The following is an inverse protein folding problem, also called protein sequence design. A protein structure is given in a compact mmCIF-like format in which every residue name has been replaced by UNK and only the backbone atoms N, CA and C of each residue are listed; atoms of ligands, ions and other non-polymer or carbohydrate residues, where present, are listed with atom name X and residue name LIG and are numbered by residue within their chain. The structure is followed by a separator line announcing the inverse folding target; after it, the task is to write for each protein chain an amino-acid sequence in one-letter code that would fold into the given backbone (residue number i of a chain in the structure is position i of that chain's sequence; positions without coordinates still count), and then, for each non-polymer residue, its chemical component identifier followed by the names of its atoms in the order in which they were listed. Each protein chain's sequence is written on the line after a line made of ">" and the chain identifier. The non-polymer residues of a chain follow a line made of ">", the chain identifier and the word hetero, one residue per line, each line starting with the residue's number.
data_IF_482233064611
#
_entry.id   IF_482233064611
#
_cell.length_a   1.000
_cell.length_b   1.000
_cell.length_c   1.000
_cell.angle_alpha   90.00
_cell.angle_beta   90.00
_cell.angle_gamma   90.00
#
_symmetry.space_group_name_H-M   'P 1'
#
loop_
_entity.id
_entity.type
_entity.pdbx_description
1 polymer ?
#
# COMPACT_ATOMS: atom_id res chain seq x y z
N UNK A 1 -12.92 15.76 -31.76
CA UNK A 1 -12.21 17.15 -31.81
C UNK A 1 -11.72 16.98 -30.23
N UNK A 2 -10.17 16.47 -30.35
CA UNK A 2 -9.46 16.18 -29.02
C UNK A 2 -9.29 17.98 -28.03
N UNK A 3 -10.05 17.85 -27.32
CA UNK A 3 -9.43 19.12 -26.32
C UNK A 3 -8.50 18.44 -25.51
N UNK A 4 -7.60 18.57 -26.40
CA UNK A 4 -6.30 17.94 -24.97
C UNK A 4 -6.19 18.85 -24.09
N UNK A 5 -6.28 19.49 -22.96
CA UNK A 5 -5.94 20.48 -21.94
C UNK A 5 -4.49 21.01 -22.76
N UNK A 6 -3.64 20.68 -22.81
CA UNK A 6 -2.23 21.21 -23.44
C UNK A 6 -1.79 21.09 -24.99
N UNK A 7 -3.35 20.91 -25.85
CA UNK A 7 -2.98 21.02 -27.29
C UNK A 7 -2.20 20.20 -28.11
N UNK A 8 -1.76 18.90 -27.06
CA UNK A 8 -1.28 17.47 -27.79
C UNK A 8 -1.42 16.55 -26.63
N UNK A 9 -1.70 15.57 -26.96
CA UNK A 9 -1.68 13.99 -26.12
C UNK A 9 -0.86 13.72 -24.99
N UNK A 10 -1.55 14.14 -23.82
CA UNK A 10 -0.90 13.27 -22.75
C UNK A 10 -1.22 12.93 -21.55
N UNK A 11 -0.66 12.14 -20.94
CA UNK A 11 -1.38 11.11 -19.75
C UNK A 11 -0.87 11.74 -18.30
N UNK A 12 -1.45 11.10 -17.82
CA UNK A 12 -1.22 11.25 -16.29
C UNK A 12 -0.49 10.30 -15.76
N UNK A 13 0.23 10.54 -14.81
CA UNK A 13 1.29 9.42 -14.00
C UNK A 13 0.39 8.35 -13.34
N UNK A 14 0.65 7.10 -13.66
CA UNK A 14 -0.01 6.32 -13.37
C UNK A 14 1.38 5.34 -12.04
N UNK A 15 2.33 5.73 -11.85
CA UNK A 15 3.41 5.41 -10.72
C UNK A 15 4.53 6.53 -11.13
N UNK A 16 5.22 6.47 -10.14
CA UNK A 16 6.70 6.92 -9.88
C UNK A 16 7.80 5.95 -10.24
N UNK A 17 7.48 4.74 -10.59
CA UNK A 17 8.08 3.43 -10.45
C UNK A 17 9.52 3.55 -11.73
N UNK A 18 8.91 4.03 -12.64
CA UNK A 18 10.44 3.96 -13.82
C UNK A 18 10.89 5.06 -13.92
N UNK A 19 10.68 6.03 -13.53
CA UNK A 19 11.49 7.19 -13.12
C UNK A 19 12.21 6.84 -11.94
N UNK A 20 11.61 6.51 -10.71
CA UNK A 20 12.58 5.94 -9.50
C UNK A 20 13.63 4.86 -9.83
N UNK A 21 13.31 4.30 -10.39
CA UNK A 21 14.37 2.81 -10.91
C UNK A 21 15.37 3.54 -11.33
N UNK A 22 15.14 4.25 -12.15
CA UNK A 22 16.41 5.21 -12.96
C UNK A 22 17.66 5.60 -11.71
N UNK A 23 16.64 6.35 -10.49
CA UNK A 23 17.46 7.13 -9.98
C UNK A 23 17.98 5.83 -8.80
N UNK A 24 17.31 4.63 -8.48
CA UNK A 24 18.03 4.17 -7.75
C UNK A 24 19.44 2.93 -8.00
N UNK A 25 19.30 3.09 -9.49
CA UNK A 25 20.53 2.85 -9.88
C UNK A 25 21.91 3.62 -9.64
N UNK A 26 21.64 4.87 -9.11
CA UNK A 26 22.32 6.02 -8.32
C UNK A 26 22.84 6.03 -7.04
N UNK A 27 21.62 5.91 -6.69
CA UNK A 27 21.61 6.20 -5.06
C UNK A 27 21.35 5.13 -4.22
N UNK A 28 21.26 3.68 -4.68
CA UNK A 28 20.73 3.07 -4.25
C UNK A 28 19.45 2.46 -3.53
N UNK A 29 18.99 2.93 -2.79
CA UNK A 29 17.88 3.04 -1.96
C UNK A 29 17.22 5.27 -1.94
N UNK A 30 15.80 4.97 -3.15
CA UNK A 30 15.12 5.95 -2.79
C UNK A 30 13.34 5.67 -2.54
N UNK A 31 12.68 6.55 -2.42
CA UNK A 31 11.48 6.71 -2.72
C UNK A 31 10.81 7.40 -3.59
N UNK A 32 9.70 7.31 -3.93
CA UNK A 32 8.80 8.59 -4.29
C UNK A 32 7.37 8.55 -3.96
N UNK A 33 7.31 9.71 -3.66
CA UNK A 33 5.77 9.98 -2.76
C UNK A 33 5.27 11.41 -4.05
N UNK A 34 3.31 10.95 -4.16
CA UNK A 34 3.41 12.13 -4.86
C UNK A 34 1.58 11.57 -5.43
N UNK A 35 1.02 12.30 -6.29
CA UNK A 35 -0.30 11.62 -6.76
C UNK A 35 0.35 10.87 -7.81
N UNK A 36 -1.17 9.73 -8.40
CA UNK A 36 -0.99 8.48 -8.84
C UNK A 36 -2.30 8.80 -9.58
N UNK A 37 -2.77 8.74 -10.65
CA UNK A 37 -3.96 8.68 -11.93
C UNK A 37 -4.52 7.06 -12.17
N UNK A 38 -5.35 6.33 -12.07
CA UNK A 38 -5.58 5.40 -13.15
C UNK A 38 -7.34 5.48 -13.08
N UNK A 39 -7.43 5.66 -14.42
CA UNK A 39 -8.81 5.75 -14.85
C UNK A 39 -9.21 3.88 -15.60
N UNK A 40 -9.33 3.44 -14.21
CA UNK A 40 -9.74 2.36 -14.18
C UNK A 40 -11.32 2.16 -13.97
N UNK A 41 -12.12 1.48 -14.82
CA UNK A 41 -13.36 1.15 -14.65
C UNK A 41 -13.80 0.51 -13.38
N UNK A 42 -13.74 0.19 -12.28
CA UNK A 42 -13.92 0.15 -10.87
C UNK A 42 -15.10 0.71 -10.15
N UNK A 43 -15.89 -0.27 -9.62
CA UNK A 43 -16.89 0.25 -8.71
C UNK A 43 -17.33 -0.33 -7.59
N UNK A 44 -15.47 -0.39 -6.36
CA UNK A 44 -15.12 -0.70 -5.76
C UNK A 44 -14.94 0.14 -4.26
N UNK A 45 -14.95 -0.33 -3.23
CA UNK A 45 -14.80 0.98 -2.12
C UNK A 45 -12.88 0.56 -1.85
N UNK A 46 -12.59 -0.06 -2.47
CA UNK A 46 -10.78 0.31 -2.35
C UNK A 46 -10.46 0.71 -3.85
N UNK A 47 -10.76 1.17 -4.91
CA UNK A 47 -10.65 2.02 -6.21
C UNK A 47 -10.47 3.25 -5.66
N UNK A 48 -9.89 4.21 -6.19
CA UNK A 48 -9.91 5.50 -6.38
C UNK A 48 -9.12 5.78 -7.63
N UNK A 49 -9.67 6.81 -8.40
CA UNK A 49 -9.41 7.60 -9.60
C UNK A 49 -7.74 8.14 -8.92
N UNK A 50 -7.89 9.00 -8.45
CA UNK A 50 -6.89 9.60 -7.59
C UNK A 50 -6.22 9.47 -6.41
N UNK A 51 -4.97 8.97 -5.88
CA UNK A 51 -4.76 8.63 -4.53
C UNK A 51 -3.10 8.97 -4.58
N UNK A 52 -2.47 8.90 -3.68
CA UNK A 52 -1.56 9.22 -3.54
C UNK A 52 -0.27 7.86 -2.67
N UNK A 53 0.72 7.62 -3.62
CA UNK A 53 1.47 6.60 -3.20
C UNK A 53 2.68 6.72 -2.62
N UNK A 54 3.23 6.33 -1.79
CA UNK A 54 4.61 5.57 -1.36
C UNK A 54 5.53 4.50 -1.80
N UNK A 55 6.44 4.85 -2.50
CA UNK A 55 6.94 3.72 -3.50
C UNK A 55 8.43 3.56 -2.89
N UNK A 56 8.77 2.98 -2.20
CA UNK A 56 10.23 2.81 -1.99
C UNK A 56 11.01 2.18 -3.17
N UNK A 57 12.05 1.72 -3.89
CA UNK A 57 12.37 1.37 -4.72
C UNK A 57 14.42 0.98 -4.03
N UNK A 58 14.27 -0.01 -4.53
CA UNK A 58 15.38 -0.74 -3.16
C UNK A 58 16.30 -1.24 -4.63
N UNK A 59 17.95 -0.95 -4.72
CA UNK A 59 18.67 -1.79 -5.61
C UNK A 59 19.53 -2.79 -5.11
N UNK A 60 19.75 -3.94 -5.54
CA UNK A 60 20.88 -5.08 -5.41
C UNK A 60 20.15 -5.55 -4.08
N UNK A 61 18.89 -5.45 -4.12
CA UNK A 61 17.88 -6.79 -3.19
C UNK A 61 17.05 -7.92 -3.77
N UNK A 62 17.04 -8.42 -3.41
CA UNK A 62 16.07 -9.86 -3.71
C UNK A 62 14.46 -9.74 -2.58
N UNK A 63 14.05 -10.75 -3.03
CA UNK A 63 12.55 -11.09 -2.31
C UNK A 63 12.49 -10.71 -1.19
N UNK A 64 13.35 -11.46 -0.39
CA UNK A 64 13.62 -11.38 1.11
C UNK A 64 14.08 -10.23 1.56
N UNK A 65 14.70 -9.00 1.28
CA UNK A 65 15.27 -7.95 1.55
C UNK A 65 13.65 -7.04 1.19
N UNK A 66 13.00 -7.31 0.36
CA UNK A 66 11.90 -6.17 -0.43
C UNK A 66 11.06 -6.26 1.03
N UNK A 67 10.74 -8.13 1.35
CA UNK A 67 9.61 -8.54 2.31
C UNK A 67 10.22 -7.90 3.91
N UNK A 68 11.27 -7.73 4.17
CA UNK A 68 11.62 -7.29 5.45
C UNK A 68 11.58 -5.87 5.09
N UNK A 69 11.50 -4.73 4.21
CA UNK A 69 11.59 -3.93 4.01
C UNK A 69 9.98 -3.53 4.10
N UNK A 70 9.31 -4.20 3.44
CA UNK A 70 7.44 -4.00 3.60
C UNK A 70 7.07 -3.90 4.57
N UNK A 71 7.48 -5.07 5.35
CA UNK A 71 7.21 -5.16 7.31
C UNK A 71 7.39 -4.35 7.86
N UNK A 72 8.73 -3.59 7.88
CA UNK A 72 9.49 -2.67 8.40
C UNK A 72 8.51 -1.23 8.37
N UNK A 73 8.63 -0.70 6.95
CA UNK A 73 7.69 0.08 6.99
C UNK A 73 6.54 0.21 7.05
N UNK A 74 5.91 -0.48 7.21
CA UNK A 74 4.17 -0.55 7.86
C UNK A 74 3.67 -0.62 8.88
N UNK A 75 5.04 -1.41 9.93
CA UNK A 75 5.04 -0.78 11.32
C UNK A 75 5.34 0.18 11.50
N UNK A 76 6.17 0.74 11.00
CA UNK A 76 7.12 2.25 11.29
C UNK A 76 5.63 3.08 11.52
N UNK A 77 4.95 3.42 10.26
CA UNK A 77 4.00 4.07 10.13
C UNK A 77 2.88 3.92 10.58
N UNK A 78 2.74 2.69 10.87
CA UNK A 78 1.26 2.09 12.19
C UNK A 78 1.94 2.77 13.48
N UNK A 79 3.05 2.80 14.08
CA UNK A 79 3.49 2.87 15.25
C UNK A 79 3.54 4.79 15.04
N UNK A 80 4.19 5.06 14.10
CA UNK A 80 4.19 6.94 14.54
C UNK A 80 2.30 7.69 14.33
N UNK A 81 1.69 6.81 13.47
CA UNK A 81 0.49 7.74 13.71
C UNK A 81 -0.09 7.09 15.18
N UNK A 82 0.13 6.06 16.02
CA UNK A 82 -0.18 5.91 17.06
C UNK A 82 0.19 6.79 17.97
N UNK A 83 1.36 7.14 17.93
CA UNK A 83 2.12 7.83 18.80
C UNK A 83 1.56 9.47 18.28
N UNK A 84 1.89 9.44 17.22
CA UNK A 84 1.98 11.33 16.88
C UNK A 84 0.33 12.07 16.79
N UNK A 85 -0.63 10.99 16.64
CA UNK A 85 -2.23 11.05 16.45
C UNK A 85 -3.14 11.10 17.08
N UNK A 86 -2.96 10.52 18.27
CA UNK A 86 -3.48 9.40 19.30
C UNK A 86 -4.96 10.06 19.40
N UNK A 87 -5.17 11.40 19.05
CA UNK A 87 -6.43 11.86 19.31
C UNK A 87 -7.51 11.36 17.93
N UNK A 88 -7.10 11.44 16.77
CA UNK A 88 -7.72 11.39 15.84
C UNK A 88 -8.17 9.39 15.49
N UNK A 89 -6.85 8.98 15.66
CA UNK A 89 -7.29 7.53 16.16
C UNK A 89 -8.24 7.08 17.32
N UNK A 90 -8.21 7.70 18.52
CA UNK A 90 -9.52 7.44 19.32
C UNK A 90 -10.63 7.92 18.78
N UNK A 91 -10.60 8.69 17.80
CA UNK A 91 -12.01 9.26 17.49
C UNK A 91 -12.57 8.05 16.27
N UNK A 92 -11.28 7.34 15.40
CA UNK A 92 -11.25 6.68 14.35
C UNK A 92 -12.19 5.45 14.81
N UNK A 93 -11.39 4.79 16.43
CA UNK A 93 -11.86 3.85 16.61
C UNK A 93 -13.26 4.03 17.39
N UNK A 94 -13.47 5.04 17.82
CA UNK A 94 -14.68 5.28 18.37
C UNK A 94 -16.32 5.10 17.67
N UNK A 95 -15.62 6.14 16.23
CA UNK A 95 -16.88 6.39 15.59
C UNK A 95 -17.00 5.99 13.71
N UNK A 96 -16.20 5.78 13.98
CA UNK A 96 -15.83 5.05 12.10
C UNK A 96 -15.58 3.20 12.40
N UNK A 97 -14.05 3.31 13.21
CA UNK A 97 -14.19 1.49 12.98
C UNK A 97 -13.86 0.87 14.93
N UNK A 98 -15.23 0.47 15.17
CA UNK A 98 -14.90 -0.49 16.39
C UNK A 98 -13.58 -1.35 16.69
N UNK A 99 -12.27 -1.44 17.34
CA UNK A 99 -11.40 -2.11 17.34
C UNK A 99 -9.90 -2.12 16.15
N UNK A 100 -10.17 -0.60 15.62
CA UNK A 100 -9.00 -0.29 15.01
C UNK A 100 -7.73 -0.21 15.60
N UNK A 101 -7.54 0.44 17.06
CA UNK A 101 -6.46 0.28 17.82
C UNK A 101 -6.02 -1.02 18.04
N UNK A 102 -6.89 -1.94 18.37
CA UNK A 102 -6.29 -3.16 18.50
C UNK A 102 -5.47 -3.69 17.63
N UNK A 103 -6.49 -4.04 16.21
CA UNK A 103 -5.95 -4.29 14.67
C UNK A 103 -4.45 -3.94 14.75
N UNK A 104 -4.44 -2.54 14.54
CA UNK A 104 -3.15 -1.36 14.45
C UNK A 104 -2.06 -1.79 15.45
N UNK A 105 -2.12 -2.01 16.77
CA UNK A 105 -1.70 -2.52 17.90
C UNK A 105 -0.63 -4.31 17.44
N UNK A 106 -1.78 -4.70 17.47
CA UNK A 106 -1.75 -6.46 16.64
C UNK A 106 -0.88 -6.46 15.45
N UNK A 107 -1.02 -5.44 14.59
CA UNK A 107 -0.31 -5.58 13.02
C UNK A 107 1.26 -4.88 13.74
N UNK A 108 1.55 -4.09 14.41
CA UNK A 108 2.88 -2.99 14.65
C UNK A 108 3.46 -4.35 15.69
N UNK A 109 2.74 -5.17 16.45
CA UNK A 109 3.61 -5.88 17.71
C UNK A 109 3.99 -7.42 17.08
N UNK A 110 3.22 -7.90 15.60
CA UNK A 110 3.01 -9.04 15.42
C UNK A 110 4.70 -9.26 14.59
N UNK A 111 4.90 -10.65 13.87
CA UNK A 111 6.00 -10.95 13.13
C UNK A 111 4.99 -11.36 12.17
N UNK A 112 4.94 -11.16 10.71
CA UNK A 112 4.78 -11.10 9.65
C UNK A 112 4.94 -12.46 8.97
N UNK A 113 3.49 -12.75 8.99
CA UNK A 113 3.88 -14.54 8.06
C UNK A 113 4.20 -14.81 6.61
N UNK A 114 4.92 -15.56 6.14
CA UNK A 114 5.78 -15.49 4.56
C UNK A 114 5.02 -16.64 4.08
N UNK A 115 3.62 -16.39 3.28
CA UNK A 115 3.05 -17.46 2.69
C UNK A 115 3.73 -17.52 0.88
N UNK A 116 3.91 -18.99 0.35
CA UNK A 116 3.27 -18.92 -0.85
C UNK A 116 2.29 -18.48 -1.89
N UNK A 117 2.51 -18.10 -2.87
CA UNK A 117 0.97 -18.09 -3.52
C UNK A 117 0.24 -19.47 -3.20
N UNK A 118 0.79 -20.62 -3.91
CA UNK A 118 0.45 -21.85 -3.95
C UNK A 118 -0.30 -21.93 -2.00
N UNK A 119 0.27 -21.69 -1.39
CA UNK A 119 0.04 -21.84 0.00
C UNK A 119 -1.46 -20.72 0.36
N UNK A 120 -0.71 -19.75 -0.23
CA UNK A 120 -2.19 -18.96 0.35
C UNK A 120 -3.62 -18.99 -0.37
N UNK A 121 -3.34 -19.82 -1.47
CA UNK A 121 -4.84 -20.45 -2.28
C UNK A 121 -5.60 -21.15 -1.34
N UNK A 122 -4.42 -22.63 -1.30
CA UNK A 122 -5.23 -23.82 -0.17
C UNK A 122 -5.30 -23.53 0.85
N UNK A 123 -4.98 -22.19 1.82
CA UNK A 123 -5.68 -21.50 2.82
C UNK A 123 -6.78 -21.06 2.68
N UNK A 124 -6.93 -20.44 1.13
CA UNK A 124 -8.40 -19.82 1.21
C UNK A 124 -9.34 -20.78 0.65
N UNK A 125 -8.92 -21.82 -0.03
CA UNK A 125 -9.84 -22.76 -0.40
C UNK A 125 -10.29 -24.01 0.82
N UNK A 126 -9.70 -24.12 1.86
CA UNK A 126 -10.17 -24.95 3.27
C UNK A 126 -11.05 -23.81 3.43
N UNK A 127 -11.00 -22.61 3.20
CA UNK A 127 -11.71 -21.78 4.80
C UNK A 127 -12.66 -21.06 4.03
N UNK A 128 -13.20 -21.18 2.31
CA UNK A 128 -13.99 -21.21 1.37
C UNK A 128 -15.35 -21.31 2.22
N UNK A 129 -15.86 -22.74 2.74
CA UNK A 129 -16.85 -23.25 3.34
C UNK A 129 -17.33 -22.54 4.72
N UNK A 130 -16.70 -21.60 5.12
CA UNK A 130 -16.57 -20.39 6.30
C UNK A 130 -16.77 -19.49 6.25
N UNK A 131 -17.82 -19.39 5.01
CA UNK A 131 -18.57 -18.13 4.91
C UNK A 131 -17.93 -16.90 4.59
N UNK A 132 -17.17 -16.71 3.79
CA UNK A 132 -16.70 -15.27 3.02
C UNK A 132 -17.97 -15.03 2.25
N UNK A 133 -18.40 -14.32 2.90
CA UNK A 133 -19.90 -13.31 2.27
C UNK A 133 -19.41 -12.78 0.95
N UNK A 134 -19.81 -13.17 -0.05
CA UNK A 134 -19.30 -11.78 -1.22
C UNK A 134 -19.42 -10.54 -1.32
#
# INVERSE_FOLDING_TARGET
>A
SSNVFFKKETNLTVSGQLNGETYAQAFRNIYTFGPTFRAENSNTTRHAAEFWMIEPEIAFADLEDDMILAESMLKYVINYVLENAPEEMAFFNSFIDKGLLERLQHVANSDFARVTYTEAVEILEKNNDKGCKK
#
